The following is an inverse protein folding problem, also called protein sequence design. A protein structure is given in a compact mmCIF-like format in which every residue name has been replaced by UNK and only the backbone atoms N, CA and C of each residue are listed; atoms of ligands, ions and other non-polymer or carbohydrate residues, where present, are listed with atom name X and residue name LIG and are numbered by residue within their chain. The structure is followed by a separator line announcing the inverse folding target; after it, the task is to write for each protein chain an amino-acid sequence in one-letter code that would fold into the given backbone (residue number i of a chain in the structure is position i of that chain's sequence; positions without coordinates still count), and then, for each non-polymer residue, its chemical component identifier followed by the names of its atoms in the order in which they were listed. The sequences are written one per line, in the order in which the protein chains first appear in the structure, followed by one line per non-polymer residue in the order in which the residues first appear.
data_IF_138596234595
#
_entry.id   IF_138596234595
#
_cell.length_a   1.000
_cell.length_b   1.000
_cell.length_c   1.000
_cell.angle_alpha   90.00
_cell.angle_beta   90.00
_cell.angle_gamma   90.00
#
_symmetry.space_group_name_H-M   'P 1'
#
loop_
_entity.id
_entity.type
_entity.pdbx_description
1 polymer ?
#
# COMPACT_ATOMS: atom_id res chain seq x y z
N UNK A 1 9.34 -0.62 -3.85
CA UNK A 1 7.79 0.30 -3.99
C UNK A 1 6.68 -0.71 -3.38
N UNK A 2 6.12 -0.06 -2.43
CA UNK A 2 4.70 -0.38 -1.93
C UNK A 2 3.75 0.50 -2.00
N UNK A 3 2.88 -0.10 -2.77
CA UNK A 3 1.53 0.65 -2.98
C UNK A 3 0.72 1.30 -1.59
N UNK A 4 0.45 2.44 -1.19
CA UNK A 4 -0.76 2.01 -0.05
C UNK A 4 -2.18 3.47 -0.50
N UNK A 5 -2.70 3.06 0.06
CA UNK A 5 -3.84 4.39 0.00
C UNK A 5 -5.11 4.38 1.39
N UNK A 6 -5.83 5.44 1.25
CA UNK A 6 -6.74 5.89 2.36
C UNK A 6 -7.87 6.19 1.54
N UNK A 7 -8.31 5.14 1.52
CA UNK A 7 -10.07 5.18 0.57
C UNK A 7 -11.33 5.12 1.68
N UNK A 8 -12.26 5.50 1.52
CA UNK A 8 -13.59 5.35 2.38
C UNK A 8 -14.54 4.12 2.03
N UNK A 9 -14.51 3.73 0.68
CA UNK A 9 -15.15 2.90 -0.22
C UNK A 9 -14.85 1.53 -0.71
N UNK A 10 -13.91 1.92 -1.60
CA UNK A 10 -13.10 0.61 -2.17
C UNK A 10 -11.51 0.08 -1.65
N UNK A 11 -11.82 -0.70 -1.70
CA UNK A 11 -10.33 -1.97 -1.81
C UNK A 11 -9.10 -1.27 -2.71
N UNK A 12 -7.84 -2.07 -2.12
CA UNK A 12 -6.95 -1.45 -2.71
C UNK A 12 -6.95 -1.55 -4.63
N UNK A 13 -7.55 -2.88 -4.59
CA UNK A 13 -8.00 -3.18 -6.39
C UNK A 13 -7.05 -3.47 -7.11
N UNK A 14 -7.13 -3.46 -8.30
CA UNK A 14 -6.04 -3.72 -9.40
C UNK A 14 -4.85 -2.44 -9.34
N UNK A 15 -5.32 -1.60 -8.82
CA UNK A 15 -4.48 -0.26 -9.17
C UNK A 15 -2.70 -0.75 -8.79
N UNK A 16 -2.72 -1.41 -7.72
CA UNK A 16 -0.99 -1.75 -7.15
C UNK A 16 -0.63 -1.93 -8.66
N UNK A 17 -1.53 -3.50 -9.82
CA UNK A 17 -0.69 -4.23 -10.23
C UNK A 17 -0.36 -3.36 -11.49
N UNK A 18 -1.55 -2.49 -11.54
CA UNK A 18 -1.66 -1.83 -12.81
C UNK A 18 -0.40 -0.85 -12.96
N UNK A 19 -0.04 -0.02 -11.84
CA UNK A 19 1.08 0.82 -11.42
C UNK A 19 2.39 -0.13 -12.07
N UNK A 20 2.36 -1.01 -11.25
CA UNK A 20 3.65 -2.23 -11.55
C UNK A 20 3.91 -2.32 -13.01
N UNK A 21 2.71 -3.16 -13.70
CA UNK A 21 2.88 -2.84 -15.26
C UNK A 21 3.29 -2.03 -15.71
N UNK A 22 3.00 -0.88 -15.40
CA UNK A 22 3.17 0.55 -16.30
C UNK A 22 5.23 1.05 -15.77
N UNK A 23 5.52 0.39 -14.46
CA UNK A 23 6.56 0.78 -14.50
C UNK A 23 7.60 -0.22 -14.60
N UNK A 24 7.41 -1.59 -15.40
CA UNK A 24 8.12 -1.96 -16.26
C UNK A 24 9.35 -2.94 -15.15
N UNK A 25 9.91 -2.26 -14.16
CA UNK A 25 10.74 -3.02 -13.43
C UNK A 25 10.35 -2.80 -12.01
N UNK A 26 11.28 -3.04 -10.94
CA UNK A 26 11.13 -2.71 -9.88
C UNK A 26 10.77 -3.73 -8.40
N UNK A 27 10.95 -3.66 -7.49
CA UNK A 27 10.56 -4.33 -6.53
C UNK A 27 9.35 -4.49 -6.14
N UNK A 28 8.38 -5.15 -6.29
CA UNK A 28 6.75 -4.71 -5.57
C UNK A 28 6.22 -5.66 -4.65
N UNK A 29 5.99 -4.79 -3.37
CA UNK A 29 5.55 -5.82 -2.29
C UNK A 29 4.12 -5.82 -2.41
N UNK A 30 3.48 -6.34 -1.52
CA UNK A 30 2.02 -6.21 -1.31
C UNK A 30 1.89 -4.99 -0.84
N UNK A 31 0.28 -4.65 -1.29
CA UNK A 31 -0.15 -2.95 -0.91
C UNK A 31 -0.73 -3.46 0.33
N UNK A 32 -1.05 -2.07 0.59
CA UNK A 32 -1.60 -1.65 2.15
C UNK A 32 -2.17 -0.66 1.83
N UNK A 33 -3.78 -0.96 2.41
CA UNK A 33 -4.81 -0.28 2.52
C UNK A 33 -4.96 0.21 3.84
N UNK A 34 -4.80 1.50 4.12
CA UNK A 34 -5.14 2.48 5.41
C UNK A 34 -6.73 3.00 5.34
N UNK A 35 -7.40 2.48 6.84
CA UNK A 35 -8.38 3.14 7.25
C UNK A 35 -8.14 4.85 7.13
N UNK A 36 -9.37 6.06 6.83
CA UNK A 36 -8.71 7.27 6.92
C UNK A 36 -9.22 7.82 8.64
N UNK A 37 -8.87 6.92 9.46
CA UNK A 37 -8.79 6.82 10.79
C UNK A 37 -7.29 6.35 12.07
N UNK A 38 -6.58 5.51 10.45
CA UNK A 38 -5.20 4.88 11.15
C UNK A 38 -4.66 5.39 11.88
N UNK A 39 -4.09 4.89 13.35
CA UNK A 39 -3.03 6.01 13.86
C UNK A 39 -1.52 5.51 13.62
N UNK A 40 -0.85 6.54 14.14
CA UNK A 40 0.22 6.39 14.07
C UNK A 40 1.31 5.50 14.14
N UNK A 41 0.61 4.78 15.26
CA UNK A 41 1.47 3.23 16.01
C UNK A 41 1.36 2.45 14.70
N UNK A 42 0.23 2.26 14.57
CA UNK A 42 -0.19 1.50 13.27
C UNK A 42 0.46 1.29 12.02
N UNK A 43 0.87 2.57 11.98
CA UNK A 43 1.46 2.70 9.93
C UNK A 43 3.20 2.48 10.56
N UNK A 44 3.88 2.63 12.26
CA UNK A 44 4.98 2.45 12.72
C UNK A 44 5.46 1.11 12.82
N UNK A 45 4.27 -0.08 13.14
CA UNK A 45 4.38 -1.16 13.29
C UNK A 45 4.18 -1.92 12.37
N UNK A 46 3.58 -1.11 10.76
CA UNK A 46 3.82 -1.79 9.14
C UNK A 46 5.22 -1.35 8.99
N UNK A 47 5.62 -0.21 9.03
CA UNK A 47 6.68 0.45 8.36
C UNK A 47 8.07 -0.72 8.84
N UNK A 48 8.04 -1.15 10.41
CA UNK A 48 9.02 -1.97 11.16
C UNK A 48 8.35 -3.97 10.59
N UNK A 49 7.45 -4.15 9.96
CA UNK A 49 7.37 -5.08 9.51
C UNK A 49 7.57 -5.22 7.86
N UNK A 50 8.52 -3.82 7.34
CA UNK A 50 9.20 -4.23 5.79
C UNK A 50 10.31 -4.74 5.83
N UNK A 51 11.09 -4.54 6.96
CA UNK A 51 12.70 -4.62 7.07
C UNK A 51 12.94 -6.37 7.19
#
# INVERSE_FOLDING_TARGET
MIPFCTSSSDGIGESGQLLAGMAGTGNWLEDRRFSSNVSQDDIQEWISSLN
#
